data_IF_228111778190
#
_entry.id   IF_228111778190
#
_cell.length_a   1.000
_cell.length_b   1.000
_cell.length_c   1.000
_cell.angle_alpha   90.00
_cell.angle_beta   90.00
_cell.angle_gamma   90.00
#
_symmetry.space_group_name_H-M   'P 1'
#
loop_
_entity.id
_entity.type
_entity.pdbx_description
1 polymer ?
#
# COMPACT_ATOMS: atom_id res chain seq x y z
N UNK A 1 -22.52 -0.14 12.31
CA UNK A 1 -22.21 -0.71 11.24
C UNK A 1 -20.67 -1.74 12.14
N UNK A 2 -21.10 -3.48 12.23
CA UNK A 2 -20.00 -3.83 13.00
C UNK A 2 -19.27 -4.31 11.87
N UNK A 3 -18.14 -3.04 11.85
CA UNK A 3 -16.72 -3.65 10.34
C UNK A 3 -16.23 -4.98 11.28
N UNK A 4 -16.16 -5.62 10.81
CA UNK A 4 -15.40 -7.33 10.83
C UNK A 4 -14.13 -7.02 10.91
N UNK A 5 -13.18 -6.45 11.42
CA UNK A 5 -12.21 -6.13 11.89
C UNK A 5 -11.30 -7.00 11.77
N UNK A 6 -11.48 -8.27 12.49
CA UNK A 6 -10.70 -9.68 12.87
C UNK A 6 -10.85 -10.34 11.50
N UNK A 7 -12.43 -10.40 10.64
CA UNK A 7 -12.01 -10.98 9.13
C UNK A 7 -11.15 -10.64 8.70
N UNK A 8 -10.96 -9.05 8.61
CA UNK A 8 -9.77 -8.31 7.37
C UNK A 8 -8.38 -8.90 8.25
N UNK A 9 -8.29 -8.78 9.04
CA UNK A 9 -7.01 -9.17 9.93
C UNK A 9 -6.50 -10.95 9.40
N UNK A 10 -7.47 -11.76 9.55
CA UNK A 10 -7.57 -12.70 8.80
C UNK A 10 -7.33 -13.04 7.20
N UNK A 11 -8.26 -12.09 6.63
CA UNK A 11 -8.09 -11.58 5.27
C UNK A 11 -6.27 -11.40 5.07
N UNK A 12 -5.58 -10.64 5.65
CA UNK A 12 -4.72 -10.27 5.66
C UNK A 12 -3.64 -11.00 5.91
N UNK A 13 -3.30 -12.02 6.68
CA UNK A 13 -2.86 -12.87 7.22
C UNK A 13 -2.41 -13.94 6.17
N UNK A 14 -3.83 -14.36 5.62
CA UNK A 14 -4.10 -14.89 4.29
C UNK A 14 -3.07 -14.63 3.51
N UNK A 15 -2.90 -13.37 2.51
CA UNK A 15 -2.75 -12.68 2.37
C UNK A 15 -1.33 -12.88 2.46
N UNK A 16 -0.69 -12.33 3.48
CA UNK A 16 0.96 -12.58 4.06
C UNK A 16 1.10 -14.25 3.58
N UNK A 17 0.33 -15.38 4.35
CA UNK A 17 1.10 -16.68 4.02
C UNK A 17 1.12 -16.90 2.45
N UNK A 18 0.15 -16.50 1.68
CA UNK A 18 0.05 -16.82 0.20
C UNK A 18 1.57 -15.98 -0.41
N UNK A 19 1.92 -14.91 0.18
CA UNK A 19 3.25 -14.10 -0.32
C UNK A 19 4.52 -15.28 -0.15
N UNK A 20 4.35 -15.81 0.79
CA UNK A 20 5.51 -16.67 1.22
C UNK A 20 5.83 -17.97 0.60
N UNK A 21 4.40 -18.56 -0.03
CA UNK A 21 4.61 -19.60 -0.04
C UNK A 21 3.89 -20.06 -1.73
N UNK A 22 4.07 -18.96 -2.03
CA UNK A 22 3.49 -19.64 -3.60
C UNK A 22 3.71 -17.85 -4.46
N UNK A 23 4.07 -18.62 -5.71
CA UNK A 23 4.28 -17.52 -6.93
C UNK A 23 2.53 -16.34 -6.89
N UNK A 24 3.15 -15.39 -7.01
CA UNK A 24 2.26 -13.94 -7.14
C UNK A 24 1.25 -13.97 -8.47
N UNK A 25 0.44 -13.79 -7.68
CA UNK A 25 -0.69 -13.94 -9.18
C UNK A 25 -0.44 -12.64 -9.60
N UNK A 26 -0.83 -12.28 -10.77
CA UNK A 26 -0.87 -11.07 -11.81
C UNK A 26 -2.48 -10.57 -12.03
N UNK A 27 -2.58 -9.10 -12.35
CA UNK A 27 -3.60 -8.24 -12.88
C UNK A 27 -2.79 -7.14 -13.63
N UNK A 28 -4.18 -6.86 -14.50
CA UNK A 28 -3.69 -5.47 -15.36
C UNK A 28 -2.99 -4.34 -14.28
N UNK A 29 -1.98 -3.81 -15.00
CA UNK A 29 -1.53 -2.55 -14.55
C UNK A 29 -2.70 -1.67 -13.90
N UNK A 30 -2.44 -1.02 -12.74
CA UNK A 30 -3.55 -0.40 -11.60
C UNK A 30 -4.04 0.88 -12.13
N UNK A 31 -5.14 1.34 -12.23
CA UNK A 31 -4.81 3.03 -12.29
C UNK A 31 -6.19 3.47 -11.86
N UNK A 32 -6.13 3.97 -10.35
CA UNK A 32 -7.33 4.36 -9.73
C UNK A 32 -6.70 5.17 -8.67
N UNK A 33 -8.01 6.04 -7.86
CA UNK A 33 -7.57 6.38 -6.86
C UNK A 33 -6.21 7.34 -6.78
N UNK A 34 -6.10 8.14 -7.86
CA UNK A 34 -4.87 8.79 -8.15
C UNK A 34 -4.01 8.11 -7.91
N UNK A 35 -3.66 7.01 -7.89
CA UNK A 35 -2.48 6.07 -7.88
C UNK A 35 -2.38 5.29 -9.43
N UNK A 36 -1.69 4.86 -9.99
CA UNK A 36 -0.70 4.40 -11.08
C UNK A 36 0.48 3.61 -10.79
N UNK A 37 -0.02 2.28 -10.98
CA UNK A 37 1.12 1.48 -10.97
C UNK A 37 1.69 0.36 -12.32
N UNK A 38 2.75 0.64 -12.78
CA UNK A 38 2.84 0.29 -14.13
C UNK A 38 4.61 -0.10 -14.32
N UNK A 39 4.75 -0.93 -15.54
CA UNK A 39 5.74 -1.67 -15.75
C UNK A 39 6.88 -0.75 -16.67
N UNK A 40 5.98 0.33 -17.05
CA UNK A 40 6.19 1.54 -18.91
C UNK A 40 6.79 2.54 -17.85
N UNK A 41 7.95 3.17 -18.24
CA UNK A 41 8.74 4.90 -17.78
C UNK A 41 7.80 5.67 -18.34
N UNK A 42 7.47 6.27 -17.41
CA UNK A 42 6.54 7.56 -17.54
C UNK A 42 6.84 8.90 -17.84
N UNK A 43 6.86 9.36 -18.81
CA UNK A 43 7.08 10.94 -19.82
C UNK A 43 6.34 12.03 -19.36
N UNK A 44 6.91 12.42 -18.10
CA UNK A 44 6.56 13.56 -17.24
C UNK A 44 6.25 14.92 -17.68
N UNK A 45 6.78 14.85 -19.02
CA UNK A 45 7.07 16.60 -19.91
C UNK A 45 5.90 17.54 -20.24
N UNK A 46 4.90 16.66 -19.73
CA UNK A 46 3.33 17.72 -19.81
C UNK A 46 2.85 17.98 -18.57
N UNK A 47 2.37 19.81 -18.89
CA UNK A 47 1.95 20.18 -17.52
C UNK A 47 -0.13 19.81 -17.48
N UNK A 48 -0.57 18.88 -17.88
CA UNK A 48 -1.26 18.00 -17.73
C UNK A 48 -2.01 17.22 -16.30
N UNK A 49 -3.19 16.95 -16.53
CA UNK A 49 -3.38 16.73 -15.02
C UNK A 49 -3.26 15.28 -14.81
N UNK A 50 -2.22 14.84 -15.59
CA UNK A 50 -1.71 13.34 -15.45
C UNK A 50 -0.33 14.17 -14.73
N UNK A 51 0.43 14.79 -14.81
CA UNK A 51 1.96 15.07 -14.16
C UNK A 51 1.47 15.11 -12.33
N UNK A 52 0.59 14.99 -11.86
CA UNK A 52 0.44 15.27 -10.48
C UNK A 52 -0.06 13.64 -9.93
N UNK A 53 -0.47 12.43 -10.72
CA UNK A 53 -0.30 11.55 -10.16
C UNK A 53 0.55 10.72 -9.61
N UNK A 54 -0.10 9.47 -8.41
CA UNK A 54 1.41 9.24 -7.81
C UNK A 54 1.47 7.79 -8.67
N UNK A 55 2.45 7.83 -9.48
CA UNK A 55 3.46 6.61 -10.27
C UNK A 55 3.98 6.10 -9.28
N UNK A 56 4.27 4.41 -9.15
CA UNK A 56 4.74 3.61 -8.61
C UNK A 56 5.13 2.73 -10.11
N UNK A 57 6.18 2.79 -10.75
CA UNK A 57 6.88 2.22 -11.77
C UNK A 57 7.93 1.39 -11.26
N UNK A 58 7.71 -0.17 -11.63
CA UNK A 58 8.53 -1.35 -11.01
C UNK A 58 7.99 -2.41 -12.44
N UNK A 59 9.24 -3.55 -12.17
CA UNK A 59 8.84 -4.64 -13.05
C UNK A 59 7.93 -5.35 -12.28
N UNK A 60 7.42 -5.29 -11.69
CA UNK A 60 6.65 -6.37 -10.58
C UNK A 60 5.32 -5.83 -10.52
N UNK A 61 4.93 -4.87 -11.63
CA UNK A 61 3.71 -3.99 -11.66
C UNK A 61 2.55 -4.67 -11.69
N UNK A 62 2.47 -6.10 -12.01
CA UNK A 62 1.15 -6.57 -12.32
C UNK A 62 0.71 -7.69 -10.94
N UNK A 63 1.77 -7.87 -10.60
CA UNK A 63 1.92 -8.59 -9.13
C UNK A 63 1.61 -7.61 -8.07
N UNK A 64 2.27 -6.35 -8.05
CA UNK A 64 1.23 -4.91 -7.64
C UNK A 64 0.19 -4.69 -7.29
N UNK A 65 -0.36 -4.87 -8.84
CA UNK A 65 -1.74 -4.26 -8.84
C UNK A 65 -2.68 -5.16 -8.29
N UNK A 66 -2.06 -6.92 -8.95
CA UNK A 66 -3.09 -7.79 -7.83
C UNK A 66 -3.19 -7.33 -6.52
N UNK A 67 -2.07 -7.42 -5.58
CA UNK A 67 -1.66 -6.99 -4.21
C UNK A 67 -3.12 -5.55 -3.66
N UNK A 68 -2.87 -5.06 -4.87
CA UNK A 68 -3.95 -3.50 -5.22
C UNK A 68 -5.61 -3.85 -5.16
N UNK A 69 -5.43 -5.01 -5.88
CA UNK A 69 -6.85 -5.79 -6.12
C UNK A 69 -7.64 -6.23 -4.97
N UNK A 70 -6.63 -6.96 -4.43
CA UNK A 70 -6.83 -7.64 -3.16
C UNK A 70 -6.93 -6.76 -1.99
N UNK A 71 -6.12 -5.67 -1.83
CA UNK A 71 -6.52 -5.04 -1.06
C UNK A 71 -7.78 -3.77 -0.48
N UNK A 72 -8.28 -3.88 -1.91
CA UNK A 72 -9.30 -2.70 -2.25
C UNK A 72 -10.63 -3.79 -2.16
N UNK A 73 -10.75 -4.84 -1.89
CA UNK A 73 -11.50 -5.96 -1.88
C UNK A 73 -11.81 -6.24 -0.32
N UNK A 74 -10.47 -6.24 0.38
CA UNK A 74 -11.02 -6.22 1.90
C UNK A 74 -11.00 -4.78 2.20
N UNK A 75 -10.84 -3.95 1.95
CA UNK A 75 -11.06 -2.42 2.60
C UNK A 75 -12.20 -1.52 2.07
N UNK A 76 -12.34 -2.14 0.99
CA UNK A 76 -13.96 -1.58 0.41
C UNK A 76 -15.27 -1.00 0.90
N UNK A 77 -15.22 -2.08 2.31
CA UNK A 77 -16.50 -1.30 3.21
C UNK A 77 -16.09 -0.44 4.63
N UNK A 78 -14.37 -0.29 4.68
CA UNK A 78 -13.96 0.37 5.57
C UNK A 78 -13.94 1.77 5.06
N UNK A 79 -13.35 2.40 3.96
CA UNK A 79 -13.31 3.86 3.35
C UNK A 79 -14.35 4.20 2.74
N UNK A 80 -14.56 5.45 2.68
CA UNK A 80 -15.68 5.77 1.60
C UNK A 80 -14.54 6.62 0.41
N UNK A 81 -15.55 7.42 -0.23
CA UNK A 81 -14.68 7.96 -1.80
C UNK A 81 -13.53 8.71 -1.24
N UNK A 82 -13.79 9.51 -0.27
CA UNK A 82 -12.76 10.33 0.70
C UNK A 82 -11.45 9.80 0.85
N UNK A 83 -11.77 8.92 2.06
CA UNK A 83 -10.37 8.20 2.82
C UNK A 83 -10.15 7.50 2.08
N UNK A 84 -10.62 6.63 0.88
CA UNK A 84 -10.05 6.01 -0.33
C UNK A 84 -8.78 6.51 -0.91
N UNK A 85 -8.79 8.22 -0.96
CA UNK A 85 -7.48 8.35 -1.76
C UNK A 85 -6.45 8.38 -0.51
N UNK A 86 -6.45 8.83 0.90
CA UNK A 86 -5.66 8.38 1.39
C UNK A 86 -5.31 6.91 1.96
N UNK A 87 -6.58 6.35 1.79
CA UNK A 87 -5.54 4.24 1.75
C UNK A 87 -4.53 4.10 0.38
N UNK A 88 -5.45 4.24 -0.62
CA UNK A 88 -4.59 4.10 -1.61
C UNK A 88 -3.21 4.71 -2.21
N UNK A 89 -3.27 6.52 -1.90
CA UNK A 89 -2.01 6.40 -2.21
C UNK A 89 -0.56 6.47 -0.90
N UNK A 90 -1.50 5.81 0.75
CA UNK A 90 -0.40 5.05 1.51
C UNK A 90 -0.11 4.08 1.24
N UNK A 91 -0.67 3.07 0.47
CA UNK A 91 -0.28 1.86 -0.30
C UNK A 91 0.97 1.93 -1.45
N UNK A 92 0.68 2.94 -1.90
CA UNK A 92 1.72 3.04 -3.32
C UNK A 92 3.07 4.39 -2.89
N UNK A 93 2.79 5.16 -1.79
CA UNK A 93 4.12 5.69 -0.46
C UNK A 93 4.66 4.62 -0.01
N UNK A 94 4.14 3.60 0.10
CA UNK A 94 4.90 2.21 1.21
C UNK A 94 6.02 1.65 -0.03
N UNK A 95 4.94 1.42 -1.53
CA UNK A 95 6.19 1.57 -2.18
C UNK A 95 7.43 2.28 -2.87
N UNK A 96 6.63 3.49 -2.67
CA UNK A 96 7.79 4.20 -3.10
C UNK A 96 9.35 4.58 -2.55
N UNK A 97 8.58 4.51 -1.20
CA UNK A 97 9.46 4.64 -0.32
C UNK A 97 10.52 3.22 -0.01
N UNK A 98 9.85 1.74 -0.28
CA UNK A 98 11.03 0.71 -0.74
C UNK A 98 12.04 1.23 -1.87
N UNK A 99 11.44 1.30 -2.91
CA UNK A 99 12.32 1.81 -3.81
C UNK A 99 13.35 2.57 -3.88
N UNK A 100 12.88 3.80 -2.61
CA UNK A 100 13.97 4.78 -2.42
C UNK A 100 15.04 4.45 -1.63
N UNK A 101 14.62 2.85 -1.14
CA UNK A 101 15.73 2.46 -0.35
C UNK A 101 16.41 1.03 -0.74
N UNK A 102 15.74 0.35 -1.58
CA UNK A 102 16.24 -0.58 -2.62
C UNK A 102 17.15 -0.03 -3.81
N UNK A 103 16.86 0.87 -4.08
CA UNK A 103 17.56 1.64 -5.49
C UNK A 103 17.25 0.95 -6.62
N UNK A 104 18.34 0.18 -7.05
CA UNK A 104 18.31 -0.55 -8.24
C UNK A 104 18.29 -1.81 -7.89
N UNK A 105 18.55 -2.40 -6.63
CA UNK A 105 17.93 -3.63 -5.98
C UNK A 105 16.68 -4.02 -5.67
N UNK A 106 16.06 -4.14 -6.51
CA UNK A 106 14.23 -4.42 -6.26
C UNK A 106 13.93 -5.45 -6.32
N UNK A 107 13.37 -5.71 -5.01
CA UNK A 107 12.88 -7.70 -4.60
C UNK A 107 11.06 -7.60 -5.01
N UNK A 108 10.83 -8.45 -5.47
CA UNK A 108 9.20 -8.41 -5.61
C UNK A 108 8.57 -8.65 -4.42
N UNK A 109 9.30 -9.64 -3.90
CA UNK A 109 8.66 -9.92 -2.20
C UNK A 109 8.55 -8.99 -1.36
N UNK A 110 9.82 -8.32 -1.13
CA UNK A 110 10.15 -7.40 -0.21
C UNK A 110 9.51 -5.85 -0.56
N UNK A 111 9.04 -5.53 -1.62
CA UNK A 111 8.00 -4.86 -2.13
C UNK A 111 6.71 -5.08 -1.88
N UNK A 112 6.04 -6.37 -1.95
CA UNK A 112 4.93 -6.33 -1.68
C UNK A 112 4.85 -6.27 -0.28
N UNK A 113 5.61 -6.98 0.33
CA UNK A 113 5.14 -7.40 2.12
C UNK A 113 5.53 -6.13 2.60
N UNK A 114 6.14 -5.05 2.01
CA UNK A 114 6.36 -3.72 2.11
C UNK A 114 4.63 -2.82 2.25
N UNK A 115 4.09 -2.72 1.48
CA UNK A 115 2.55 -2.80 0.58
C UNK A 115 2.01 -3.40 1.95
N UNK A 116 2.33 -4.60 1.79
CA UNK A 116 0.76 -5.16 2.83
C UNK A 116 0.99 -4.96 4.53
N UNK A 117 2.54 -4.65 4.84
CA UNK A 117 2.66 -4.06 6.08
C UNK A 117 2.01 -3.01 6.41
N UNK A 118 1.98 -1.95 5.46
CA UNK A 118 0.92 -0.36 5.42
C UNK A 118 -0.41 -0.86 5.63
N UNK A 119 -0.94 -1.91 5.07
CA UNK A 119 -2.10 -2.18 4.84
C UNK A 119 -2.04 -2.62 6.38
N UNK A 120 -1.84 -3.62 7.32
CA UNK A 120 -2.19 -4.11 8.07
C UNK A 120 -1.65 -2.52 9.09
N UNK A 121 -0.96 -1.39 8.88
CA UNK A 121 -1.05 -0.39 10.07
C UNK A 121 -2.34 0.66 9.62
N UNK A 122 -2.44 0.56 8.33
CA UNK A 122 -4.21 1.39 8.18
C UNK A 122 -5.52 0.61 9.00
N UNK A 123 -4.89 -0.82 8.99
CA UNK A 123 -6.24 -1.55 9.97
C UNK A 123 -6.05 -1.64 11.09
N UNK A 124 -5.11 -1.21 11.49
CA UNK A 124 -4.81 -0.84 12.88
C UNK A 124 -5.55 0.84 13.44
N UNK A 125 -4.93 1.48 12.58
CA UNK A 125 -5.61 2.65 12.88
C UNK A 125 -7.26 3.02 12.60
N UNK A 126 -7.95 2.31 11.42
CA UNK A 126 -9.30 2.23 11.41
C UNK A 126 -9.78 1.79 12.31
N UNK A 127 -9.22 0.42 13.20
CA UNK A 127 -9.90 -0.13 14.23
C UNK A 127 -9.67 0.76 15.36
N UNK A 128 -8.90 1.55 15.33
CA UNK A 128 -8.64 2.54 16.53
C UNK A 128 -9.08 4.15 16.28
N UNK A 129 -10.15 4.06 15.44
CA UNK A 129 -10.36 5.11 14.70
C UNK A 129 -9.32 6.37 14.67
N UNK A 130 -7.97 6.06 14.48
CA UNK A 130 -7.53 7.16 14.16
C UNK A 130 -6.48 7.25 12.94
N UNK A 131 -7.51 6.63 11.70
CA UNK A 131 -7.03 6.80 10.30
C UNK A 131 -7.33 8.16 9.94
N UNK A 132 -6.42 8.99 9.63
CA UNK A 132 -6.73 10.66 9.23
C UNK A 132 -6.25 10.85 8.02
N UNK A 133 -7.43 11.49 7.12
CA UNK A 133 -7.63 11.99 5.85
C UNK A 133 -7.72 12.85 5.77
N UNK A 134 -7.71 13.72 4.40
CA UNK A 134 -8.41 15.22 4.42
C UNK A 134 -9.66 15.13 3.89
N UNK A 135 -10.53 15.82 4.30
CA UNK A 135 -11.59 16.15 3.72
C UNK A 135 -11.90 16.65 2.34
N UNK A 136 -10.97 17.39 2.06
CA UNK A 136 -11.03 18.05 0.74
C UNK A 136 -9.49 18.14 0.63
N UNK A 137 -8.76 17.52 -0.59
CA UNK A 137 -7.65 17.98 -0.97
C UNK A 137 -7.44 18.73 -1.66
N UNK A 138 -6.65 19.95 -1.98
CA UNK A 138 -6.46 20.82 -2.89
C UNK A 138 -5.35 20.47 -3.99
N UNK A 139 -4.90 19.33 -4.07
CA UNK A 139 -4.13 18.96 -4.58
C UNK A 139 -4.26 17.33 -4.79
N UNK A 140 -3.32 16.60 -5.23
CA UNK A 140 -3.33 15.02 -4.65
C UNK A 140 -2.48 14.56 -3.93
N UNK A 141 -2.44 15.25 -2.63
CA UNK A 141 -2.06 14.99 -1.62
C UNK A 141 -2.69 14.57 -0.81
N UNK A 142 -1.85 13.57 0.42
CA UNK A 142 -2.53 12.77 1.27
C UNK A 142 -1.91 12.99 2.65
N UNK A 143 -2.24 12.52 3.97
CA UNK A 143 -1.82 13.08 4.95
C UNK A 143 -0.93 12.30 5.13
N UNK A 144 -0.61 11.14 4.91
CA UNK A 144 0.88 10.32 4.60
C UNK A 144 2.09 11.39 3.95
N UNK A 145 1.97 12.32 3.02
CA UNK A 145 3.10 12.74 2.10
C UNK A 145 3.57 13.79 3.33
N UNK A 146 2.92 14.02 4.87
CA UNK A 146 2.99 15.28 5.92
C UNK A 146 3.52 14.89 6.83
N UNK A 147 3.39 12.87 7.08
CA UNK A 147 3.57 12.35 8.53
C UNK A 147 5.44 12.35 8.28
N UNK A 148 6.15 12.74 9.70
CA UNK A 148 7.69 12.13 9.13
C UNK A 148 8.05 10.52 9.90
N UNK A 149 9.00 10.28 9.28
CA UNK A 149 9.54 9.19 9.38
C UNK A 149 9.28 8.09 10.59
N UNK A 150 10.01 8.79 11.91
CA UNK A 150 9.57 8.42 13.25
C UNK A 150 8.06 8.45 13.55
N UNK A 151 7.24 8.81 13.11
CA UNK A 151 5.88 8.78 13.39
C UNK A 151 4.94 7.34 12.62
N UNK A 152 5.60 6.91 11.80
CA UNK A 152 5.03 5.44 10.81
C UNK A 152 4.87 4.68 11.31
N UNK A 153 3.51 4.18 11.40
CA UNK A 153 3.43 2.40 12.19
C UNK A 153 3.43 1.58 10.82
N UNK A 154 3.50 1.85 9.39
CA UNK A 154 3.62 0.64 8.79
C UNK A 154 5.01 0.77 7.97
N UNK A 155 4.98 1.05 6.63
CA UNK A 155 6.42 0.36 5.97
C UNK A 155 7.67 1.64 6.42
N UNK A 156 8.64 1.18 7.39
CA UNK A 156 10.10 1.90 7.24
C UNK A 156 10.80 1.28 6.73
N UNK A 157 11.30 0.16 7.16
CA UNK A 157 12.27 -0.61 6.32
C UNK A 157 12.10 -2.08 5.54
N UNK A 158 12.65 -2.57 5.41
CA UNK A 158 13.45 -3.95 5.27
C UNK A 158 13.28 -4.44 6.44
N UNK A 159 14.17 -4.75 7.30
CA UNK A 159 14.81 -5.32 8.78
C UNK A 159 13.26 -4.91 9.55
N UNK A 160 12.22 -3.74 9.72
CA UNK A 160 11.07 -3.71 10.21
C UNK A 160 10.22 -4.63 10.10
N UNK A 161 9.70 -4.21 8.22
CA UNK A 161 8.85 -5.48 7.76
C UNK A 161 9.15 -6.53 8.61
N UNK A 162 10.48 -6.87 7.66
CA UNK A 162 10.91 -8.32 8.36
C UNK A 162 10.76 -9.33 9.39
N UNK A 163 10.74 -8.17 10.85
CA UNK A 163 10.66 -8.23 12.32
C UNK A 163 9.28 -8.38 12.72
N UNK A 164 8.21 -7.60 11.73
CA UNK A 164 6.92 -7.23 12.06
C UNK A 164 6.38 -8.60 11.36
N UNK A 165 6.94 -9.02 10.39
CA UNK A 165 6.07 -10.55 9.75
C UNK A 165 6.46 -12.03 10.75
N UNK A 166 7.74 -11.82 11.24
CA UNK A 166 8.44 -12.68 11.95
C UNK A 166 7.76 -13.21 13.32
N UNK A 167 7.63 -12.08 14.16
CA UNK A 167 6.51 -11.68 15.10
C UNK A 167 5.13 -12.18 14.76
N UNK A 168 4.36 -12.04 13.68
CA UNK A 168 3.18 -12.74 13.51
C UNK A 168 3.39 -13.70 13.00
N UNK A 169 4.33 -14.55 12.67
CA UNK A 169 4.70 -16.29 12.10
C UNK A 169 4.67 -17.07 13.59
N UNK A 170 4.98 -16.24 15.28
CA UNK A 170 5.51 -16.93 16.22
C UNK A 170 4.37 -16.92 16.86
N UNK A 171 3.59 -16.24 16.60
CA UNK A 171 1.76 -15.72 17.35
C UNK A 171 1.10 -16.73 16.86
N UNK A 172 1.02 -17.76 15.99
CA UNK A 172 0.19 -18.26 15.02
C UNK A 172 0.28 -19.30 15.42
#
# INVERSE_FOLDING_TARGET
>A
MDCNFKGKREALNYLFQRLLLTPVPTDKEWEGAKVVITSSPVNRASSSFYSELRYVVTADAKELSWLFCQLRDIFSRLYDSTSKLEFFGRLANAALRYQCISKDDENQRDLLLAVLHEAFAILDEMEEDTFEYFLVSPGYEIVDDFIEQSERRGFVSVEETIRFFAEKTIKS
#
